data_IF_271065796845
#
_entry.id   IF_271065796845
#
_cell.length_a   1.000
_cell.length_b   1.000
_cell.length_c   1.000
_cell.angle_alpha   90.00
_cell.angle_beta   90.00
_cell.angle_gamma   90.00
#
_symmetry.space_group_name_H-M   'P 1'
#
loop_
_entity.id
_entity.type
_entity.pdbx_description
1 polymer ?
#
# COMPACT_ATOMS: atom_id res chain seq x y z
N UNK A 1 19.86 -45.00 20.69
CA UNK A 1 20.91 -44.16 19.69
C UNK A 1 20.25 -43.57 18.59
N UNK A 2 19.76 -42.43 18.40
CA UNK A 2 19.28 -41.69 17.33
C UNK A 2 19.87 -42.41 15.98
N UNK A 3 18.63 -41.85 14.79
CA UNK A 3 18.91 -40.85 13.95
C UNK A 3 18.14 -40.26 13.24
N UNK A 4 17.07 -39.88 12.87
CA UNK A 4 16.78 -38.40 12.18
C UNK A 4 15.84 -39.07 11.11
N UNK A 5 14.20 -38.96 11.33
CA UNK A 5 13.14 -38.35 10.54
C UNK A 5 13.09 -37.03 10.74
N UNK A 6 14.10 -36.16 10.41
CA UNK A 6 13.71 -34.48 9.52
C UNK A 6 12.75 -34.29 8.49
N UNK A 7 11.88 -34.52 8.00
CA UNK A 7 10.93 -34.62 6.99
C UNK A 7 10.95 -33.10 7.21
N UNK A 8 11.92 -32.60 6.06
CA UNK A 8 11.92 -31.63 4.75
C UNK A 8 10.90 -30.28 4.99
N UNK A 9 11.94 -29.23 5.49
CA UNK A 9 11.43 -27.56 5.30
C UNK A 9 10.99 -27.21 4.33
N UNK A 10 9.91 -27.32 3.94
CA UNK A 10 9.33 -26.79 2.93
C UNK A 10 9.41 -25.18 3.51
N UNK A 11 10.64 -25.05 2.59
CA UNK A 11 10.68 -23.36 3.03
C UNK A 11 9.57 -22.76 1.71
N UNK A 12 8.05 -22.46 2.14
CA UNK A 12 7.48 -21.27 1.34
C UNK A 12 8.18 -19.95 0.94
N UNK A 13 8.90 -20.16 -0.24
CA UNK A 13 9.04 -18.95 -1.19
C UNK A 13 7.40 -18.67 -1.30
N UNK A 14 6.56 -18.05 -0.72
CA UNK A 14 5.68 -17.94 -0.53
C UNK A 14 5.19 -16.74 -1.89
N UNK A 15 4.59 -17.53 -2.74
CA UNK A 15 4.34 -16.31 -3.65
C UNK A 15 3.74 -15.14 -3.62
N UNK A 16 3.73 -14.19 -3.81
CA UNK A 16 3.67 -12.62 -3.54
C UNK A 16 2.39 -12.42 -3.10
N UNK A 17 1.55 -13.07 -1.73
CA UNK A 17 0.02 -12.61 -1.85
C UNK A 17 0.11 -11.09 -1.28
N UNK A 18 -1.11 -10.54 -1.98
CA UNK A 18 -1.55 -8.94 -2.12
C UNK A 18 -2.46 -9.30 -0.40
N UNK A 19 -0.95 -8.20 0.39
CA UNK A 19 -2.34 -8.80 1.72
C UNK A 19 -2.93 -7.12 2.00
N UNK A 20 -4.64 -7.17 2.51
CA UNK A 20 -5.66 -5.93 2.10
C UNK A 20 -5.41 -5.33 3.62
N UNK A 21 -5.52 -4.63 4.07
CA UNK A 21 -5.72 -4.01 5.64
C UNK A 21 -6.89 -3.29 5.27
N UNK A 22 -7.55 -3.44 6.71
CA UNK A 22 -8.94 -2.16 6.66
C UNK A 22 -8.54 -1.65 8.24
N UNK A 23 -8.61 0.00 7.95
CA UNK A 23 -9.13 0.39 9.32
C UNK A 23 -10.09 0.11 10.19
N UNK A 24 -10.18 0.09 10.94
CA UNK A 24 -10.85 -0.08 12.75
C UNK A 24 -11.52 1.38 13.13
N UNK A 25 -10.38 1.80 13.30
CA UNK A 25 -10.58 3.85 13.50
C UNK A 25 -10.08 4.63 12.75
N UNK A 26 -10.47 5.69 12.72
CA UNK A 26 -9.37 7.33 12.17
C UNK A 26 -8.53 7.60 12.51
N UNK A 27 -7.51 8.24 11.97
CA UNK A 27 -6.33 8.17 12.13
C UNK A 27 -6.01 9.29 11.76
N UNK A 28 -5.45 11.10 12.15
CA UNK A 28 -5.30 11.87 11.52
C UNK A 28 -3.90 12.12 11.89
N UNK A 29 -3.27 12.05 11.10
CA UNK A 29 -1.94 12.56 10.96
C UNK A 29 -1.64 14.32 10.38
N UNK A 30 -0.94 15.30 10.58
CA UNK A 30 -0.87 16.79 10.19
C UNK A 30 0.64 17.08 10.04
N UNK A 31 1.66 16.54 11.03
CA UNK A 31 3.34 17.10 11.37
C UNK A 31 3.89 15.98 10.62
N UNK A 32 3.58 14.78 9.96
CA UNK A 32 4.85 13.86 9.82
C UNK A 32 3.59 13.18 8.16
N UNK A 33 4.53 14.11 6.93
CA UNK A 33 3.64 13.60 5.85
C UNK A 33 3.71 11.89 4.92
N UNK A 34 4.57 11.44 6.15
CA UNK A 34 5.27 10.03 5.51
C UNK A 34 4.20 9.29 6.42
N UNK A 35 3.02 9.70 7.22
CA UNK A 35 2.31 8.98 7.90
C UNK A 35 0.85 9.32 7.18
N UNK A 36 -0.18 8.47 6.86
CA UNK A 36 -1.39 8.81 5.95
C UNK A 36 -2.48 9.24 6.97
N UNK A 37 -3.04 10.36 6.89
CA UNK A 37 -4.54 10.55 7.10
C UNK A 37 -5.70 9.77 6.91
N UNK A 38 -6.45 8.65 7.50
CA UNK A 38 -7.23 8.09 6.79
C UNK A 38 -8.45 7.82 8.36
N UNK A 39 -9.61 7.27 7.66
CA UNK A 39 -11.20 7.36 8.20
C UNK A 39 -11.09 5.86 8.47
N UNK A 40 -12.14 5.54 9.40
CA UNK A 40 -12.56 4.44 9.70
C UNK A 40 -13.18 3.42 8.49
N UNK A 41 -12.94 2.32 8.53
CA UNK A 41 -13.09 1.34 7.03
C UNK A 41 -12.91 1.49 5.86
N UNK A 42 -11.55 2.25 5.30
CA UNK A 42 -10.66 2.98 4.38
C UNK A 42 -9.91 1.78 4.19
N UNK A 43 -9.80 1.25 2.93
CA UNK A 43 -8.45 -0.13 2.67
C UNK A 43 -7.72 0.77 2.36
N UNK A 44 -6.54 -0.33 2.33
CA UNK A 44 -5.01 -0.72 1.67
C UNK A 44 -4.57 -1.63 1.66
N UNK A 45 -3.55 -1.63 0.50
CA UNK A 45 -2.17 -2.49 0.34
C UNK A 45 -1.63 -2.37 0.54
N UNK A 46 -1.21 -3.55 1.58
CA UNK A 46 0.16 -3.71 1.87
C UNK A 46 1.03 -3.71 1.01
N UNK A 47 2.17 -3.14 1.39
CA UNK A 47 3.69 -2.83 0.11
C UNK A 47 4.78 -3.63 1.27
N UNK A 48 5.18 -3.36 2.33
CA UNK A 48 5.77 -3.87 3.10
C UNK A 48 5.13 -3.87 4.64
N UNK A 49 5.25 -5.31 5.16
CA UNK A 49 5.26 -5.53 6.70
C UNK A 49 5.98 -4.45 7.19
N UNK A 50 5.67 -4.75 8.96
CA UNK A 50 6.50 -4.02 9.23
C UNK A 50 7.26 -4.67 9.57
N UNK A 51 9.31 -3.66 10.09
CA UNK A 51 10.06 -4.64 10.82
C UNK A 51 10.23 -5.12 12.03
N UNK A 52 10.63 -5.86 12.48
CA UNK A 52 11.09 -6.33 14.23
C UNK A 52 10.19 -5.38 14.79
N UNK A 53 11.09 -4.46 15.18
CA UNK A 53 11.00 -3.24 16.10
C UNK A 53 10.38 -2.21 15.60
N UNK A 54 9.43 -2.16 14.26
CA UNK A 54 8.23 -1.44 14.22
C UNK A 54 6.92 -1.60 13.95
N UNK A 55 5.93 -0.64 15.03
CA UNK A 55 4.58 -0.52 15.12
C UNK A 55 3.79 0.24 13.56
N UNK A 56 4.15 -0.15 12.21
CA UNK A 56 3.80 0.77 11.45
C UNK A 56 4.26 -0.34 9.73
N UNK A 57 2.93 -0.28 9.51
CA UNK A 57 2.87 -0.94 7.85
C UNK A 57 2.87 0.09 7.09
N UNK A 58 3.52 -0.48 5.80
CA UNK A 58 3.71 0.63 4.51
C UNK A 58 3.01 -0.18 3.31
N UNK A 59 1.80 1.22 3.28
CA UNK A 59 1.12 0.63 2.34
C UNK A 59 0.33 1.69 1.20
N UNK A 60 -0.42 1.58 0.38
CA UNK A 60 -0.85 2.32 -0.30
C UNK A 60 -2.58 2.30 -0.10
N UNK A 61 -3.23 3.29 -0.09
CA UNK A 61 -4.45 3.75 0.16
C UNK A 61 -5.30 3.56 -1.24
N UNK A 62 -6.71 4.01 -1.30
CA UNK A 62 -7.41 4.19 -2.40
C UNK A 62 -7.20 5.20 -3.58
N UNK A 63 -6.82 6.47 -2.67
CA UNK A 63 -6.63 7.71 -3.56
C UNK A 63 -5.03 7.74 -3.74
N UNK A 64 -4.37 6.31 -3.90
CA UNK A 64 -2.89 6.40 -4.48
C UNK A 64 -1.82 7.14 -3.58
N UNK A 65 -2.71 6.94 -2.42
CA UNK A 65 -1.06 7.84 -1.38
C UNK A 65 -0.51 6.97 -0.75
N UNK A 66 1.05 6.80 -0.77
CA UNK A 66 1.94 6.24 -0.08
C UNK A 66 2.20 6.19 0.67
N UNK A 67 2.52 5.90 2.15
CA UNK A 67 2.82 6.06 3.62
C UNK A 67 2.77 4.56 4.98
N UNK A 68 3.05 4.95 5.80
CA UNK A 68 3.06 4.72 7.05
C UNK A 68 1.36 4.65 7.50
N UNK A 69 0.87 3.44 7.86
CA UNK A 69 -0.11 3.40 9.06
C UNK A 69 0.40 2.11 10.46
N UNK A 70 -0.21 3.28 11.71
CA UNK A 70 0.00 2.28 12.75
C UNK A 70 -0.59 0.75 12.85
N UNK A 71 -0.18 -0.39 13.34
CA UNK A 71 -1.03 -1.33 12.93
C UNK A 71 -2.03 -1.67 14.27
N UNK A 72 -1.73 -0.92 15.11
CA UNK A 72 -2.99 -1.05 16.08
C UNK A 72 -4.46 -0.73 15.41
N UNK A 73 -4.12 0.18 14.19
CA UNK A 73 -5.45 1.00 13.96
C UNK A 73 -5.84 0.18 12.88
N UNK A 74 -5.37 -0.66 12.54
CA UNK A 74 -6.00 -1.53 11.14
C UNK A 74 -5.77 -3.22 11.17
N UNK A 75 -6.31 -3.57 10.85
CA UNK A 75 -6.70 -5.32 10.71
C UNK A 75 -6.44 -6.03 8.88
N UNK A 76 -5.67 -6.96 9.04
CA UNK A 76 -6.13 -8.04 8.01
C UNK A 76 -7.15 -8.23 7.72
N UNK A 77 -7.37 -8.38 6.14
CA UNK A 77 -8.60 -8.79 5.55
C UNK A 77 -8.17 -9.79 4.71
N UNK A 78 -8.30 -10.90 5.52
CA UNK A 78 -8.30 -11.91 4.94
C UNK A 78 -9.27 -13.03 3.68
N UNK A 79 -10.78 -11.94 3.90
CA UNK A 79 -11.77 -13.22 2.91
C UNK A 79 -12.09 -11.47 2.48
N UNK A 80 -11.43 -11.11 1.61
CA UNK A 80 -12.17 -10.07 0.62
C UNK A 80 -12.73 -10.43 -0.53
N UNK A 81 -13.65 -10.71 -0.92
CA UNK A 81 -13.98 -11.23 -2.36
C UNK A 81 -13.29 -10.44 -3.38
N UNK A 82 -13.15 -11.14 -4.58
CA UNK A 82 -12.08 -11.49 -5.69
C UNK A 82 -12.38 -9.85 -6.10
N UNK A 83 -14.12 -9.70 -6.20
CA UNK A 83 -14.41 -8.48 -6.91
C UNK A 83 -14.15 -6.96 -6.03
N UNK A 84 -14.21 -7.30 -5.01
CA UNK A 84 -13.95 -5.73 -4.07
C UNK A 84 -12.27 -6.21 -4.06
N UNK A 85 -11.96 -7.08 -4.57
CA UNK A 85 -10.01 -6.78 -4.43
C UNK A 85 -9.65 -6.64 -5.48
N UNK A 86 -10.17 -6.31 -6.60
CA UNK A 86 -10.23 -5.88 -8.18
C UNK A 86 -10.41 -4.71 -8.48
N UNK A 87 -11.70 -4.52 -7.95
CA UNK A 87 -12.14 -3.10 -7.77
C UNK A 87 -11.69 -1.70 -6.93
N UNK A 88 -10.77 -2.83 -5.71
CA UNK A 88 -9.68 -1.99 -4.77
C UNK A 88 -8.24 -1.38 -5.48
N UNK A 89 -7.67 -2.04 -5.71
CA UNK A 89 -6.44 -2.43 -7.00
C UNK A 89 -6.80 -1.49 -8.33
N UNK A 90 -7.94 -1.49 -8.93
CA UNK A 90 -8.49 -0.76 -10.42
C UNK A 90 -8.54 0.80 -10.04
N UNK A 91 -9.12 1.42 -8.31
CA UNK A 91 -9.10 2.25 -7.97
C UNK A 91 -7.78 3.00 -7.54
N UNK A 92 -6.86 1.99 -7.06
CA UNK A 92 -5.26 2.84 -6.73
C UNK A 92 -4.65 2.90 -8.34
N UNK A 93 -4.65 1.56 -9.26
CA UNK A 93 -3.47 1.88 -10.84
C UNK A 93 -4.46 3.10 -11.31
N UNK A 94 -5.87 3.37 -11.63
CA UNK A 94 -6.67 4.84 -12.09
C UNK A 94 -5.81 6.32 -11.46
N UNK A 95 -6.08 6.15 -9.77
CA UNK A 95 -5.36 7.62 -9.09
C UNK A 95 -3.67 7.39 -8.91
N UNK A 96 -2.88 6.02 -9.32
CA UNK A 96 -1.59 6.39 -9.41
C UNK A 96 -1.00 6.94 -11.04
N UNK A 97 -2.31 6.55 -12.24
CA UNK A 97 -2.01 6.96 -13.43
C UNK A 97 -2.53 8.51 -13.55
N UNK A 98 -3.13 8.89 -13.49
CA UNK A 98 -3.54 10.12 -13.10
C UNK A 98 -2.52 11.31 -12.69
N UNK A 99 -2.18 11.07 -11.54
CA UNK A 99 -0.83 11.37 -10.91
C UNK A 99 0.45 11.64 -11.91
N UNK A 100 0.44 10.57 -12.67
CA UNK A 100 1.53 10.44 -14.11
C UNK A 100 1.25 11.91 -14.92
N UNK A 101 -0.07 11.50 -15.29
CA UNK A 101 -0.70 12.13 -16.84
C UNK A 101 0.14 14.14 -16.04
N UNK A 102 -0.31 14.28 -15.31
CA UNK A 102 -0.45 15.34 -14.09
C UNK A 102 0.87 16.22 -14.49
N UNK A 103 1.81 15.36 -13.98
CA UNK A 103 3.42 15.30 -13.60
C UNK A 103 3.91 15.68 -15.40
N UNK A 104 3.56 15.14 -16.28
CA UNK A 104 3.82 14.75 -17.64
C UNK A 104 3.52 16.37 -18.43
N UNK A 105 2.19 16.68 -17.72
CA UNK A 105 1.68 18.44 -18.18
C UNK A 105 2.61 19.45 -17.50
N UNK A 106 3.35 19.32 -16.24
CA UNK A 106 4.05 20.09 -16.01
C UNK A 106 5.55 20.56 -16.73
N UNK A 107 5.52 19.80 -16.83
CA UNK A 107 7.24 19.28 -18.09
C UNK A 107 6.81 20.37 -19.39
N UNK A 108 5.46 19.99 -19.68
CA UNK A 108 5.58 20.33 -21.64
C UNK A 108 5.38 21.96 -21.20
N UNK A 109 4.61 22.79 -20.52
CA UNK A 109 4.63 24.34 -20.11
C UNK A 109 5.79 25.24 -20.11
N UNK A 110 6.80 24.95 -18.90
CA UNK A 110 8.14 25.70 -19.21
C UNK A 110 9.30 24.92 -20.50
N UNK A 111 9.03 23.71 -21.23
CA UNK A 111 9.97 23.40 -22.26
C UNK A 111 9.38 23.89 -23.17
N UNK A 112 7.74 24.50 -23.43
CA UNK A 112 7.03 24.76 -24.67
C UNK A 112 7.45 26.57 -24.91
N UNK A 113 7.29 27.20 -23.65
CA UNK A 113 8.15 28.10 -23.57
C UNK A 113 9.35 28.44 -24.05
N UNK A 114 10.46 27.87 -23.79
CA UNK A 114 11.94 28.54 -24.59
C UNK A 114 12.28 27.64 -25.33
N UNK A 115 11.38 27.37 -26.14
CA UNK A 115 11.31 26.59 -27.75
C UNK A 115 10.73 27.84 -28.70
N UNK A 116 10.60 28.78 -28.19
CA UNK A 116 9.56 29.95 -29.06
C UNK A 116 10.29 31.05 -29.14
N UNK A 117 11.76 31.09 -28.66
CA UNK A 117 12.47 32.19 -28.63
C UNK A 117 13.50 32.35 -29.45
#
# INVERSE_FOLDING_TARGET
>A
MDLHQQSINLNRKSSPQIQILQSIFEYNESRDPKILTFQIDEYFVMIKDSDQSSDWYYVVNQQGQIGYVPNSYVVYRENLDLKQSLKLIDSIASKLDAKNNDQNKILTDRQLKHAQM
#
